data_IF_108111073371
#
_entry.id   IF_108111073371
#
_cell.length_a   1.000
_cell.length_b   1.000
_cell.length_c   1.000
_cell.angle_alpha   90.00
_cell.angle_beta   90.00
_cell.angle_gamma   90.00
#
_symmetry.space_group_name_H-M   'P 1'
#
loop_
_entity.id
_entity.type
_entity.pdbx_description
1 polymer ?
#
# COMPACT_ATOMS: atom_id res chain seq x y z
N UNK A 1 -10.63 50.98 49.51
CA UNK A 1 -10.08 49.98 49.72
C UNK A 1 -10.91 48.98 48.97
N UNK A 2 -10.54 48.39 47.34
CA UNK A 2 -11.00 47.61 46.74
C UNK A 2 -9.73 46.91 46.00
N UNK A 3 -9.39 45.84 46.49
CA UNK A 3 -8.06 45.44 46.19
C UNK A 3 -7.38 45.04 44.48
N UNK A 4 -6.41 45.08 44.07
CA UNK A 4 -6.22 45.09 42.65
C UNK A 4 -6.03 43.51 41.93
N UNK A 5 -6.39 42.31 42.92
CA UNK A 5 -6.45 40.85 42.19
C UNK A 5 -7.62 40.90 41.99
N UNK A 6 -8.35 41.74 41.78
CA UNK A 6 -9.61 41.10 40.61
C UNK A 6 -10.11 41.42 39.58
N UNK A 7 -8.83 42.32 38.82
CA UNK A 7 -9.17 43.02 37.49
C UNK A 7 -7.89 41.75 37.00
N UNK A 8 -7.17 40.99 37.38
CA UNK A 8 -6.19 39.99 36.87
C UNK A 8 -7.30 38.82 36.27
N UNK A 9 -8.33 38.19 37.33
CA UNK A 9 -8.78 36.67 36.66
C UNK A 9 -10.04 37.57 35.55
N UNK A 10 -10.41 38.61 35.13
CA UNK A 10 -11.29 38.78 34.32
C UNK A 10 -10.36 38.94 32.68
N UNK A 11 -9.36 39.22 33.01
CA UNK A 11 -8.36 39.63 31.75
C UNK A 11 -7.92 38.08 30.93
N UNK A 12 -7.72 37.01 31.45
CA UNK A 12 -7.09 35.49 31.39
C UNK A 12 -8.55 34.54 30.65
N UNK A 13 -9.69 35.15 30.57
CA UNK A 13 -10.89 33.98 29.76
C UNK A 13 -11.10 34.16 28.37
N UNK A 14 -10.34 36.22 27.72
CA UNK A 14 -10.56 36.00 26.71
C UNK A 14 -9.67 35.86 25.61
N UNK A 15 -8.08 35.35 26.22
CA UNK A 15 -7.04 35.01 25.33
C UNK A 15 -7.59 33.86 24.96
N UNK A 16 -7.87 32.91 26.02
CA UNK A 16 -7.73 31.87 25.26
C UNK A 16 -9.70 31.13 24.30
N UNK A 17 -9.90 31.42 24.08
CA UNK A 17 -11.18 31.68 22.99
C UNK A 17 -11.04 31.76 21.73
N UNK A 18 -9.63 32.05 20.82
CA UNK A 18 -9.28 32.13 19.75
C UNK A 18 -8.32 31.91 18.80
N UNK A 19 -7.52 30.96 19.64
CA UNK A 19 -6.63 30.09 18.94
C UNK A 19 -6.58 28.63 18.68
N UNK A 20 -7.94 28.24 19.43
CA UNK A 20 -8.57 26.62 18.65
C UNK A 20 -9.25 26.53 17.36
N UNK A 21 -8.91 27.13 16.98
CA UNK A 21 -10.53 26.88 15.34
C UNK A 21 -8.80 27.22 14.22
N UNK A 22 -7.97 27.75 14.59
CA UNK A 22 -7.21 27.97 13.14
C UNK A 22 -5.87 26.80 12.92
N UNK A 23 -5.71 25.98 14.08
CA UNK A 23 -4.77 24.94 14.00
C UNK A 23 -5.67 22.98 13.73
N UNK A 24 -7.04 23.77 13.86
CA UNK A 24 -7.67 22.70 13.86
C UNK A 24 -7.95 22.42 11.73
N UNK A 25 -8.13 23.79 11.36
CA UNK A 25 -8.20 23.88 9.91
C UNK A 25 -6.38 23.74 8.97
N UNK A 26 -5.77 24.19 9.67
CA UNK A 26 -4.09 23.74 8.98
C UNK A 26 -4.40 22.00 9.07
N UNK A 27 -4.24 21.35 9.78
CA UNK A 27 -4.56 19.97 10.38
C UNK A 27 -4.91 18.95 8.92
N UNK A 28 -6.44 19.84 8.56
CA UNK A 28 -7.17 18.79 7.33
C UNK A 28 -6.54 19.16 5.98
N UNK A 29 -5.58 20.06 5.75
CA UNK A 29 -5.96 20.77 4.51
C UNK A 29 -4.01 20.26 4.12
N UNK A 30 -3.68 18.73 4.79
CA UNK A 30 -2.65 18.67 4.47
C UNK A 30 -2.77 17.04 3.30
N UNK A 31 -4.14 16.71 3.23
CA UNK A 31 -4.42 15.10 2.31
C UNK A 31 -4.55 16.22 1.55
N UNK A 32 -4.55 15.26 0.57
CA UNK A 32 -5.01 15.48 -1.14
C UNK A 32 -4.13 16.47 -1.84
N UNK A 33 -2.85 16.05 -2.39
CA UNK A 33 -2.39 15.93 -3.43
C UNK A 33 -1.92 14.22 -3.16
N UNK A 34 -2.45 13.46 -3.60
CA UNK A 34 -1.81 12.19 -4.04
C UNK A 34 -0.51 12.47 -5.28
N UNK A 35 0.38 12.72 -4.81
CA UNK A 35 1.76 12.77 -5.92
C UNK A 35 1.30 12.01 -7.06
N UNK A 36 0.70 12.00 -7.70
CA UNK A 36 0.69 10.75 -8.52
C UNK A 36 2.13 10.68 -9.17
N UNK A 37 3.03 9.72 -8.94
CA UNK A 37 4.72 9.76 -9.27
C UNK A 37 4.59 9.15 -10.47
N UNK A 38 5.72 9.40 -11.65
CA UNK A 38 5.91 8.48 -12.46
C UNK A 38 5.44 7.22 -12.85
N UNK A 39 4.68 6.68 -13.67
CA UNK A 39 4.19 5.08 -13.61
C UNK A 39 6.00 4.62 -13.68
N UNK A 40 6.33 3.53 -13.09
CA UNK A 40 7.10 2.76 -12.69
C UNK A 40 7.76 1.91 -13.79
N UNK A 41 8.63 1.46 -13.40
CA UNK A 41 9.10 -0.21 -14.11
C UNK A 41 8.79 -1.50 -13.89
N UNK A 42 8.21 -2.14 -15.21
CA UNK A 42 7.75 -3.39 -14.71
C UNK A 42 8.09 -4.18 -15.62
N UNK A 43 8.96 -5.36 -15.11
CA UNK A 43 8.97 -6.76 -15.20
C UNK A 43 8.53 -7.79 -15.03
N UNK A 44 8.93 -8.88 -16.27
CA UNK A 44 7.83 -10.11 -16.71
C UNK A 44 8.50 -11.04 -15.36
N UNK A 45 7.57 -11.92 -15.47
CA UNK A 45 8.09 -13.64 -15.30
C UNK A 45 9.89 -13.95 -14.72
N UNK A 46 9.72 -13.09 -13.63
CA UNK A 46 10.95 -12.82 -12.10
C UNK A 46 10.54 -14.44 -11.19
N UNK A 47 11.28 -15.49 -11.55
CA UNK A 47 11.56 -16.45 -10.78
C UNK A 47 11.10 -16.01 -9.57
N UNK A 48 10.66 -16.48 -8.00
CA UNK A 48 10.49 -15.96 -6.72
C UNK A 48 10.31 -17.78 -6.24
N UNK A 49 10.50 -18.79 -6.58
CA UNK A 49 10.87 -19.91 -6.38
C UNK A 49 10.80 -21.06 -7.35
N UNK A 50 10.78 -22.21 -6.68
CA UNK A 50 10.88 -23.65 -7.00
C UNK A 50 9.77 -24.53 -6.23
N UNK A 51 8.79 -25.15 -6.48
CA UNK A 51 7.95 -26.35 -5.88
C UNK A 51 7.61 -27.34 -6.93
N UNK A 52 7.51 -28.55 -6.11
CA UNK A 52 7.42 -30.18 -7.27
C UNK A 52 8.51 -29.93 -8.53
N UNK A 53 9.33 -28.84 -8.68
CA UNK A 53 9.89 -29.03 -9.98
C UNK A 53 9.24 -27.93 -10.42
N UNK A 54 8.28 -27.24 -10.58
CA UNK A 54 7.46 -26.26 -11.28
C UNK A 54 8.14 -24.67 -10.60
N UNK A 55 8.39 -23.87 -11.84
CA UNK A 55 9.02 -22.44 -11.41
C UNK A 55 8.01 -21.79 -11.06
N UNK A 56 8.11 -20.93 -9.87
CA UNK A 56 7.03 -20.12 -9.78
C UNK A 56 7.68 -18.65 -9.61
N UNK A 57 6.48 -18.07 -10.84
CA UNK A 57 6.81 -16.25 -11.14
C UNK A 57 5.97 -15.55 -10.97
N UNK A 58 6.51 -14.32 -10.91
CA UNK A 58 5.67 -13.16 -11.10
C UNK A 58 6.18 -11.92 -12.03
N UNK A 59 4.84 -10.92 -11.99
CA UNK A 59 5.15 -9.95 -12.82
C UNK A 59 5.60 -9.12 -11.79
N UNK A 60 6.02 -7.82 -11.86
CA UNK A 60 6.74 -6.83 -11.02
C UNK A 60 6.56 -5.62 -11.88
N UNK A 61 5.87 -4.40 -10.68
CA UNK A 61 5.97 -3.28 -11.42
C UNK A 61 6.44 -2.44 -10.20
N UNK A 62 7.12 -1.72 -9.90
CA UNK A 62 8.13 -0.58 -9.42
C UNK A 62 8.26 0.68 -9.41
N UNK A 63 7.64 1.46 -8.73
CA UNK A 63 7.42 3.14 -8.87
C UNK A 63 8.75 3.51 -8.98
N UNK A 64 8.37 4.74 -9.99
CA UNK A 64 10.32 5.62 -10.60
C UNK A 64 10.55 6.06 -9.22
N UNK A 65 10.41 6.66 -7.69
CA UNK A 65 10.98 7.51 -6.85
C UNK A 65 12.13 6.29 -5.67
N UNK A 66 12.91 7.66 -5.62
CA UNK A 66 13.87 7.41 -4.47
C UNK A 66 13.45 6.90 -3.07
N UNK A 67 13.49 5.45 -2.87
CA UNK A 67 13.51 4.73 -1.13
C UNK A 67 12.99 3.42 -1.49
N UNK A 68 12.41 3.15 -0.40
CA UNK A 68 11.18 2.13 -0.41
C UNK A 68 9.82 2.37 -0.31
N UNK A 69 9.36 2.05 -1.24
CA UNK A 69 7.77 1.74 -1.55
C UNK A 69 7.55 0.73 -0.72
N UNK A 70 5.89 0.89 -0.25
CA UNK A 70 4.91 -0.11 0.16
C UNK A 70 4.64 -1.47 -1.16
N UNK A 71 4.69 -2.70 -0.63
CA UNK A 71 4.35 -3.48 -1.19
C UNK A 71 3.12 -3.77 -1.30
N UNK A 72 2.15 -4.42 -2.50
CA UNK A 72 1.08 -5.49 -2.96
C UNK A 72 1.40 -6.53 -3.34
N UNK A 73 0.97 -7.73 -2.94
CA UNK A 73 1.39 -9.26 -3.76
C UNK A 73 -0.42 -8.90 -4.42
N UNK A 74 -0.46 -9.41 -5.38
CA UNK A 74 -1.68 -9.60 -6.50
C UNK A 74 -1.65 -11.02 -6.53
N UNK A 75 -3.12 -11.74 -5.99
CA UNK A 75 -2.94 -13.37 -5.80
C UNK A 75 -4.42 -13.13 -6.81
N UNK A 76 -4.39 -13.63 -7.82
CA UNK A 76 -5.70 -14.24 -8.83
C UNK A 76 -6.38 -14.48 -8.83
N UNK A 77 -7.51 -14.42 -8.88
CA UNK A 77 -9.09 -15.22 -9.10
C UNK A 77 -8.71 -16.80 -9.38
N UNK A 78 -10.12 -17.50 -9.51
CA UNK A 78 -10.23 -18.78 -10.53
C UNK A 78 -10.12 -19.90 -9.46
N UNK A 79 -10.45 -19.55 -7.97
CA UNK A 79 -10.65 -20.84 -6.87
C UNK A 79 -9.52 -21.67 -6.61
N UNK A 80 -8.42 -21.43 -6.94
CA UNK A 80 -7.28 -22.32 -6.81
C UNK A 80 -7.35 -23.94 -8.11
N UNK A 81 -8.26 -23.08 -8.80
CA UNK A 81 -8.42 -24.21 -10.36
C UNK A 81 -8.07 -23.39 -11.10
N UNK A 82 -7.47 -22.36 -11.44
CA UNK A 82 -7.60 -21.55 -12.94
C UNK A 82 -7.17 -20.52 -12.55
N UNK A 83 -6.89 -19.47 -14.11
CA UNK A 83 -6.23 -17.75 -13.64
C UNK A 83 -4.85 -18.06 -14.02
N UNK A 84 -4.25 -16.36 -13.96
CA UNK A 84 -3.16 -16.06 -14.54
C UNK A 84 -2.57 -14.73 -13.79
N UNK A 85 -1.47 -14.89 -13.66
CA UNK A 85 -0.98 -13.30 -12.56
C UNK A 85 -1.08 -12.49 -13.30
N UNK A 86 -0.91 -12.38 -14.98
CA UNK A 86 -1.82 -11.78 -16.10
C UNK A 86 -2.77 -10.63 -15.70
N UNK A 87 -4.00 -11.22 -15.26
CA UNK A 87 -5.02 -10.96 -15.08
C UNK A 87 -5.46 -9.52 -13.89
N UNK A 88 -4.11 -9.72 -13.03
CA UNK A 88 -3.99 -8.79 -12.36
C UNK A 88 -3.21 -7.39 -13.09
N UNK A 89 -2.87 -7.59 -13.98
CA UNK A 89 -2.25 -6.28 -14.48
C UNK A 89 -2.45 -5.36 -14.36
N UNK A 90 -3.95 -5.09 -14.97
CA UNK A 90 -4.41 -3.65 -14.87
C UNK A 90 -4.11 -2.92 -13.60
N UNK A 91 -3.84 -3.18 -12.26
CA UNK A 91 -3.40 -2.86 -11.24
C UNK A 91 -1.79 -2.24 -11.31
N UNK A 92 -1.29 -2.83 -11.83
CA UNK A 92 -0.08 -1.62 -12.02
C UNK A 92 0.18 -0.56 -11.94
N UNK A 93 -0.62 0.02 -13.27
CA UNK A 93 -0.75 1.34 -13.53
C UNK A 93 -1.38 2.30 -12.41
N UNK A 94 -2.31 1.99 -11.82
CA UNK A 94 -2.86 2.71 -10.53
C UNK A 94 -2.18 2.75 -9.19
N UNK A 95 -1.32 1.28 -8.76
CA UNK A 95 -0.58 1.18 -7.70
C UNK A 95 0.36 1.93 -7.82
N UNK A 96 1.50 1.85 -9.34
CA UNK A 96 2.62 2.37 -9.51
C UNK A 96 2.42 3.68 -9.04
N UNK A 97 1.92 4.46 -9.80
CA UNK A 97 1.05 6.14 -9.49
C UNK A 97 0.78 6.23 -8.05
N UNK A 98 0.61 5.80 -7.28
CA UNK A 98 -0.05 5.42 -6.13
C UNK A 98 1.55 5.17 -5.19
N UNK A 99 2.65 5.30 -6.12
CA UNK A 99 4.02 4.97 -4.93
C UNK A 99 3.98 3.60 -4.31
N UNK A 100 3.17 2.28 -4.88
CA UNK A 100 3.55 1.00 -4.30
C UNK A 100 3.17 0.64 -5.34
N UNK A 101 4.72 -0.67 -5.12
CA UNK A 101 4.87 -1.70 -5.83
C UNK A 101 4.15 -2.50 -5.76
N UNK A 102 3.50 -2.89 -7.04
CA UNK A 102 2.86 -4.03 -7.41
C UNK A 102 3.21 -5.32 -7.70
N UNK A 103 3.02 -6.78 -7.17
CA UNK A 103 3.59 -7.78 -7.63
C UNK A 103 2.67 -9.26 -7.63
N UNK A 104 2.36 -9.25 -8.97
CA UNK A 104 1.22 -10.10 -9.43
C UNK A 104 2.05 -11.87 -9.28
N UNK A 105 1.73 -12.58 -9.11
CA UNK A 105 2.67 -13.74 -8.57
C UNK A 105 1.42 -15.15 -9.04
N UNK A 106 2.05 -16.15 -9.85
CA UNK A 106 1.19 -17.11 -10.17
C UNK A 106 1.75 -18.23 -9.37
N UNK A 107 0.98 -18.98 -9.22
CA UNK A 107 1.07 -19.92 -8.01
C UNK A 107 0.49 -21.61 -8.96
N UNK A 108 0.60 -22.69 -8.12
CA UNK A 108 0.12 -24.45 -8.96
C UNK A 108 -1.10 -24.11 -8.67
N UNK A 109 -2.15 -24.88 -9.66
CA UNK A 109 -3.34 -24.65 -9.08
C UNK A 109 -3.48 -26.42 -8.96
N UNK A 110 -4.74 -26.29 -8.84
CA UNK A 110 -6.07 -27.81 -8.76
C UNK A 110 -6.15 -28.07 -9.98
N UNK A 111 -6.67 -28.89 -10.27
CA UNK A 111 -6.26 -30.49 -9.44
C UNK A 111 -5.15 -30.72 -9.44
N UNK A 112 -3.97 -30.42 -10.35
CA UNK A 112 -2.65 -31.16 -10.50
C UNK A 112 -2.05 -30.49 -9.56
N UNK A 113 -2.18 -29.61 -8.63
CA UNK A 113 -2.01 -29.47 -6.98
C UNK A 113 -2.69 -29.27 -6.51
N UNK A 114 -3.30 -29.84 -5.87
CA UNK A 114 -4.73 -29.89 -4.50
C UNK A 114 -3.28 -28.65 -3.32
N UNK A 115 -4.67 -28.28 -2.54
CA UNK A 115 -4.24 -27.59 -1.49
C UNK A 115 -3.40 -28.80 -0.49
N UNK A 116 -2.64 -27.87 0.29
CA UNK A 116 -2.34 -26.46 0.41
C UNK A 116 -1.29 -25.70 -0.37
N UNK A 117 -0.89 -26.40 -1.93
CA UNK A 117 0.57 -25.70 -2.87
C UNK A 117 0.82 -24.73 -3.62
N UNK A 118 -0.72 -24.41 -3.45
CA UNK A 118 -1.41 -22.72 -4.26
C UNK A 118 -1.08 -21.46 -2.83
N UNK A 119 -1.54 -22.09 -1.75
CA UNK A 119 -1.16 -21.21 -0.60
C UNK A 119 0.02 -21.78 0.14
N UNK A 120 0.97 -22.28 0.15
CA UNK A 120 2.25 -22.22 0.12
C UNK A 120 3.35 -21.32 -0.75
N UNK A 121 2.72 -21.60 -2.20
CA UNK A 121 3.33 -20.49 -3.33
C UNK A 121 2.93 -19.24 -2.60
N UNK A 122 2.26 -18.82 -2.49
CA UNK A 122 1.59 -17.06 -2.22
C UNK A 122 2.63 -17.08 -1.00
N UNK A 123 2.89 -17.97 0.21
CA UNK A 123 3.56 -17.60 1.21
C UNK A 123 5.04 -17.77 0.60
N UNK A 124 5.44 -18.07 -0.17
CA UNK A 124 6.83 -18.20 -0.58
C UNK A 124 6.88 -16.86 -1.31
N UNK A 125 5.88 -16.30 -2.45
CA UNK A 125 6.09 -15.16 -2.46
C UNK A 125 6.27 -13.79 -1.89
N UNK A 126 5.08 -14.16 -0.17
CA UNK A 126 5.64 -12.89 0.22
C UNK A 126 7.14 -12.68 1.57
N UNK A 127 7.67 -14.47 1.44
CA UNK A 127 8.94 -14.28 1.91
C UNK A 127 10.19 -13.75 1.24
N UNK A 128 10.01 -13.63 -0.44
CA UNK A 128 10.30 -13.14 -1.56
C UNK A 128 10.59 -11.93 -1.70
N UNK A 129 9.63 -11.40 -1.84
CA UNK A 129 8.91 -9.90 -1.34
C UNK A 129 9.74 -8.91 -0.35
#
# INVERSE_FOLDING_TARGET
>A
MRTQSQKRVYNSYIIFRLCGAAAMMCAFVVITTARSGPFGRCFEAIEYGRADGVPLVLDACIPGGDGVSPAVILVHGGGWSGGNRRDMAFWFEPLSRADVAGFSISYRLAPTHRWPACIEDVKTAVRWV
#
